data_IF_171811209310
#
_entry.id   IF_171811209310
#
_cell.length_a   1.000
_cell.length_b   1.000
_cell.length_c   1.000
_cell.angle_alpha   90.00
_cell.angle_beta   90.00
_cell.angle_gamma   90.00
#
_symmetry.space_group_name_H-M   'P 1'
#
loop_
_entity.id
_entity.type
_entity.pdbx_description
1 polymer ?
#
# COMPACT_ATOMS: atom_id res chain seq x y z
N UNK A 1 -99.86 44.63 -21.27
CA UNK A 1 -98.56 43.07 -21.20
C UNK A 1 -97.68 44.51 -22.89
N UNK A 2 -96.29 44.25 -21.83
CA UNK A 2 -95.40 44.93 -22.64
C UNK A 2 -94.73 46.37 -21.62
N UNK A 3 -94.34 45.90 -20.39
CA UNK A 3 -92.96 46.78 -19.61
C UNK A 3 -91.69 46.23 -18.69
N UNK A 4 -92.47 45.08 -18.38
CA UNK A 4 -91.69 44.32 -17.11
C UNK A 4 -90.21 43.95 -17.36
N UNK A 5 -90.36 43.40 -18.49
CA UNK A 5 -89.19 42.52 -18.93
C UNK A 5 -87.70 42.55 -19.31
N UNK A 6 -87.42 43.65 -19.73
CA UNK A 6 -86.62 44.52 -20.00
C UNK A 6 -85.56 44.99 -18.81
N UNK A 7 -85.29 44.93 -17.93
CA UNK A 7 -84.21 45.57 -16.49
C UNK A 7 -84.16 44.32 -15.46
N UNK A 8 -83.75 42.81 -16.01
CA UNK A 8 -82.70 41.87 -15.26
C UNK A 8 -81.46 42.40 -15.28
N UNK A 9 -80.71 43.19 -13.99
CA UNK A 9 -79.53 43.43 -13.81
C UNK A 9 -78.61 42.24 -13.66
N UNK A 10 -77.70 42.50 -14.46
CA UNK A 10 -76.95 41.14 -14.38
C UNK A 10 -76.12 40.76 -13.50
N UNK A 11 -76.45 39.41 -13.53
CA UNK A 11 -75.58 38.66 -11.92
C UNK A 11 -74.56 39.08 -11.30
N UNK A 12 -74.86 39.86 -9.33
CA UNK A 12 -73.71 40.04 -9.23
C UNK A 12 -72.35 39.33 -9.36
N UNK A 13 -71.65 39.71 -10.21
CA UNK A 13 -69.89 38.62 -10.68
C UNK A 13 -69.59 38.71 -9.10
N UNK A 14 -69.51 37.70 -8.77
CA UNK A 14 -68.80 37.79 -6.77
C UNK A 14 -67.35 37.61 -7.31
N UNK A 15 -66.57 38.78 -6.92
CA UNK A 15 -65.28 39.26 -7.65
C UNK A 15 -64.16 38.32 -6.46
N UNK A 16 -64.86 37.76 -5.76
CA UNK A 16 -63.65 37.18 -4.75
C UNK A 16 -63.65 35.58 -5.27
N UNK A 17 -64.34 35.25 -6.15
CA UNK A 17 -64.39 33.31 -6.80
C UNK A 17 -64.25 33.93 -8.15
N UNK A 18 -62.87 34.02 -8.74
CA UNK A 18 -62.31 34.29 -9.99
C UNK A 18 -62.53 32.93 -10.60
N UNK A 19 -62.40 31.76 -10.18
CA UNK A 19 -62.48 30.83 -10.84
C UNK A 19 -63.25 29.36 -10.58
N UNK A 20 -64.94 29.80 -10.41
CA UNK A 20 -66.16 29.19 -9.69
C UNK A 20 -66.22 27.38 -10.47
N UNK A 21 -65.31 27.03 -11.02
CA UNK A 21 -65.77 25.79 -12.08
C UNK A 21 -64.29 24.81 -11.54
N UNK A 22 -63.17 25.86 -10.79
CA UNK A 22 -61.72 25.42 -10.49
C UNK A 22 -61.40 24.90 -11.73
N UNK A 23 -61.75 25.19 -12.83
CA UNK A 23 -60.88 24.76 -14.01
C UNK A 23 -59.22 25.15 -14.67
N UNK A 24 -59.16 26.28 -13.90
CA UNK A 24 -57.43 26.73 -14.03
C UNK A 24 -56.74 26.90 -12.36
N UNK A 25 -56.58 25.51 -11.70
CA UNK A 25 -56.00 25.41 -11.02
C UNK A 25 -54.21 25.60 -11.20
N UNK A 26 -54.18 25.23 -12.33
CA UNK A 26 -52.63 24.91 -12.89
C UNK A 26 -52.34 26.26 -13.48
N UNK A 27 -53.13 27.71 -13.14
CA UNK A 27 -52.97 29.34 -13.31
C UNK A 27 -52.91 29.99 -11.85
N UNK A 28 -53.07 29.06 -10.73
CA UNK A 28 -52.97 29.57 -9.37
C UNK A 28 -51.27 29.45 -9.33
N UNK A 29 -50.68 30.37 -10.11
CA UNK A 29 -49.46 30.89 -9.40
C UNK A 29 -49.54 31.58 -7.87
N UNK A 30 -48.59 31.19 -7.17
CA UNK A 30 -48.57 31.91 -5.77
C UNK A 30 -47.68 32.86 -6.31
N UNK A 31 -46.87 33.92 -5.44
CA UNK A 31 -46.58 35.35 -6.09
C UNK A 31 -44.47 34.74 -6.07
N UNK A 32 -44.45 34.20 -5.04
CA UNK A 32 -43.38 33.33 -4.91
C UNK A 32 -42.90 32.94 -6.28
N UNK A 33 -43.47 32.13 -7.09
CA UNK A 33 -43.63 31.55 -8.56
C UNK A 33 -43.45 32.29 -9.63
N UNK A 34 -43.87 33.37 -9.69
CA UNK A 34 -43.84 34.43 -10.62
C UNK A 34 -42.42 34.94 -10.87
N UNK A 35 -41.57 35.06 -9.73
CA UNK A 35 -40.65 35.58 -9.79
C UNK A 35 -39.17 34.44 -9.76
N UNK A 36 -40.04 33.16 -10.12
CA UNK A 36 -39.09 32.04 -9.48
C UNK A 36 -38.37 32.18 -8.27
N UNK A 37 -37.96 32.37 -7.19
CA UNK A 37 -37.46 32.90 -5.84
C UNK A 37 -37.32 31.59 -5.41
N UNK A 38 -36.38 30.86 -5.37
CA UNK A 38 -36.44 29.72 -4.35
C UNK A 38 -37.31 29.69 -3.14
N UNK A 39 -37.98 28.60 -2.73
CA UNK A 39 -38.83 28.61 -1.69
C UNK A 39 -38.53 29.22 -0.36
N UNK A 40 -38.47 29.65 0.40
CA UNK A 40 -38.29 30.70 1.86
C UNK A 40 -37.06 29.46 2.52
N UNK A 41 -37.06 28.29 2.08
CA UNK A 41 -36.34 27.15 3.03
C UNK A 41 -35.07 27.15 2.58
N UNK A 42 -34.98 27.49 1.11
CA UNK A 42 -33.97 27.62 0.02
C UNK A 42 -32.77 28.61 1.02
N UNK A 43 -32.72 29.18 1.38
CA UNK A 43 -31.74 30.21 2.06
C UNK A 43 -30.60 29.22 3.02
N UNK A 44 -30.70 28.10 3.27
CA UNK A 44 -30.76 27.21 4.17
C UNK A 44 -28.58 26.97 4.31
N UNK A 45 -28.28 28.15 5.04
CA UNK A 45 -27.07 27.54 5.39
C UNK A 45 -26.08 26.56 5.57
N UNK A 46 -27.00 25.23 6.17
CA UNK A 46 -26.36 24.25 6.15
C UNK A 46 -26.14 23.22 4.58
N UNK A 47 -26.55 23.77 3.82
CA UNK A 47 -26.48 23.50 2.47
C UNK A 47 -24.99 24.19 1.78
N UNK A 48 -24.85 25.19 2.19
CA UNK A 48 -23.46 25.93 2.29
C UNK A 48 -22.34 25.59 3.15
N UNK A 49 -22.92 25.30 4.07
CA UNK A 49 -21.61 24.27 4.97
C UNK A 49 -21.50 22.98 4.38
N UNK A 50 -22.39 22.17 4.06
CA UNK A 50 -21.75 21.06 3.32
C UNK A 50 -20.93 21.02 2.04
N UNK A 51 -21.41 21.93 0.76
CA UNK A 51 -20.93 22.17 0.07
C UNK A 51 -19.56 22.38 0.14
N UNK A 52 -18.92 24.26 1.07
CA UNK A 52 -18.29 24.58 1.21
C UNK A 52 -16.79 23.24 1.87
N UNK A 53 -17.54 22.49 2.68
CA UNK A 53 -17.01 21.03 3.29
C UNK A 53 -16.57 20.06 1.69
N UNK A 54 -17.38 20.19 0.98
CA UNK A 54 -16.67 19.14 -0.08
C UNK A 54 -15.71 19.67 -0.58
N UNK A 55 -16.31 20.97 -1.45
CA UNK A 55 -15.32 21.76 -2.21
C UNK A 55 -13.95 21.96 -1.21
N UNK A 56 -13.56 22.14 0.07
CA UNK A 56 -12.21 22.07 0.46
C UNK A 56 -12.09 20.80 0.22
N UNK A 57 -12.40 19.19 0.81
CA UNK A 57 -12.08 18.34 0.29
C UNK A 57 -11.35 17.40 -0.64
N UNK A 58 -12.08 18.18 -1.69
CA UNK A 58 -11.47 17.92 -2.97
C UNK A 58 -10.98 18.49 -3.90
N UNK A 59 -10.47 19.74 -3.00
CA UNK A 59 -9.76 20.91 -3.90
C UNK A 59 -8.59 20.71 -2.85
N UNK A 60 -8.05 20.43 -1.58
CA UNK A 60 -6.94 19.71 -0.70
C UNK A 60 -6.70 18.65 -1.44
N UNK A 61 -7.33 17.56 -1.88
CA UNK A 61 -6.95 16.09 -2.72
C UNK A 61 -6.21 16.55 -3.97
N UNK A 62 -6.70 17.39 -4.89
CA UNK A 62 -6.67 17.57 -6.04
C UNK A 62 -4.76 17.96 -6.00
N UNK A 63 -5.14 19.51 -5.26
CA UNK A 63 -3.55 19.72 -4.40
C UNK A 63 -2.50 19.55 -4.35
N UNK A 64 -2.92 18.02 -3.56
CA UNK A 64 -2.08 17.79 -3.09
C UNK A 64 -1.27 16.38 -4.31
N UNK A 65 -2.36 16.14 -4.80
CA UNK A 65 -2.00 14.98 -6.11
C UNK A 65 -0.89 15.56 -7.04
N UNK A 66 -1.17 16.88 -7.42
CA UNK A 66 -0.81 17.82 -8.45
C UNK A 66 0.69 18.26 -7.59
N UNK A 67 0.64 18.43 -6.49
CA UNK A 67 2.02 18.64 -6.18
C UNK A 67 2.95 17.53 -5.71
N UNK A 68 2.48 16.23 -5.45
CA UNK A 68 2.94 14.57 -5.07
C UNK A 68 3.78 14.41 -6.51
N UNK A 69 2.72 15.16 -7.85
CA UNK A 69 3.41 14.58 -9.13
C UNK A 69 4.05 15.38 -9.64
N UNK A 70 4.71 16.97 -8.95
CA UNK A 70 5.20 17.56 -9.99
C UNK A 70 6.29 17.68 -8.99
N UNK A 71 6.55 17.32 -7.81
CA UNK A 71 8.19 17.39 -7.32
C UNK A 71 8.25 15.66 -7.30
N UNK A 72 7.13 14.95 -6.69
CA UNK A 72 8.09 13.48 -6.65
C UNK A 72 8.32 13.09 -8.01
N UNK A 73 7.75 13.33 -9.47
CA UNK A 73 8.47 12.68 -10.63
C UNK A 73 9.85 13.16 -10.67
N UNK A 74 10.11 14.57 -10.43
CA UNK A 74 11.82 15.08 -10.31
C UNK A 74 12.60 14.59 -9.39
N UNK A 75 12.14 13.70 -8.04
CA UNK A 75 13.18 13.78 -6.94
C UNK A 75 12.96 12.32 -7.63
N UNK A 76 12.02 11.40 -8.08
CA UNK A 76 11.87 9.84 -8.37
C UNK A 76 13.09 9.52 -9.83
N UNK A 77 13.21 10.89 -10.40
CA UNK A 77 14.03 10.90 -11.83
C UNK A 77 15.70 10.94 -11.04
N UNK A 78 15.99 11.91 -10.11
CA UNK A 78 17.22 11.90 -9.33
C UNK A 78 17.76 10.26 -8.82
N UNK A 79 16.55 10.14 -8.01
CA UNK A 79 17.27 8.39 -7.10
C UNK A 79 17.18 7.84 -8.45
N UNK A 80 16.72 7.46 -9.45
CA UNK A 80 17.03 6.79 -10.53
C UNK A 80 18.46 7.04 -11.43
N UNK A 81 18.17 8.01 -11.46
CA UNK A 81 19.45 8.65 -11.83
C UNK A 81 21.18 7.95 -10.78
N UNK A 82 21.09 8.54 -9.69
CA UNK A 82 21.95 7.87 -8.74
C UNK A 82 21.91 6.20 -8.90
N UNK A 83 20.85 5.45 -8.53
CA UNK A 83 20.90 4.42 -8.77
C UNK A 83 21.37 3.57 -9.67
N UNK A 84 21.35 4.21 -10.97
CA UNK A 84 21.64 3.17 -12.42
C UNK A 84 22.97 4.22 -12.25
N UNK A 85 23.80 4.71 -11.97
CA UNK A 85 25.24 5.21 -11.58
C UNK A 85 25.82 3.84 -10.43
N UNK A 86 25.27 4.14 -9.85
CA UNK A 86 25.48 2.41 -8.58
C UNK A 86 25.59 1.72 -9.01
N UNK A 87 24.33 1.12 -10.00
CA UNK A 87 24.77 -0.41 -10.64
C UNK A 87 25.71 -0.56 -11.57
N UNK A 88 25.82 0.64 -12.13
CA UNK A 88 27.02 0.69 -13.22
C UNK A 88 28.19 0.13 -12.45
N UNK A 89 28.63 1.15 -11.23
CA UNK A 89 29.91 0.95 -10.47
C UNK A 89 30.05 -0.64 -10.03
N UNK A 90 28.46 -1.16 -9.36
CA UNK A 90 28.53 -2.30 -8.69
C UNK A 90 28.60 -3.39 -9.50
N UNK A 91 28.10 -3.53 -11.03
CA UNK A 91 28.57 -4.70 -12.12
C UNK A 91 29.51 -4.47 -12.67
N UNK A 92 30.32 -3.13 -12.43
CA UNK A 92 32.17 -3.31 -13.48
C UNK A 92 33.07 -3.13 -12.52
N UNK A 93 32.69 -2.54 -11.25
CA UNK A 93 33.62 -2.59 -9.95
C UNK A 93 33.51 -3.68 -9.21
N UNK A 94 32.50 -3.44 -8.30
CA UNK A 94 32.23 -4.82 -7.44
C UNK A 94 32.26 -6.07 -7.31
N UNK A 95 31.72 -6.48 -8.96
CA UNK A 95 31.73 -7.56 -8.94
C UNK A 95 33.07 -8.31 -9.27
N UNK A 96 33.67 -7.77 -10.28
CA UNK A 96 35.36 -8.16 -10.49
C UNK A 96 35.64 -8.33 -9.74
N UNK A 97 35.86 -7.42 -8.11
CA UNK A 97 36.39 -7.10 -7.24
C UNK A 97 36.12 -8.15 -6.18
N UNK A 98 34.87 -8.57 -5.99
CA UNK A 98 34.10 -10.06 -5.75
C UNK A 98 34.71 -10.93 -6.16
N UNK A 99 34.71 -11.28 -7.03
CA UNK A 99 35.29 -12.37 -8.28
C UNK A 99 37.23 -12.34 -7.51
N UNK A 100 37.98 -11.91 -7.74
CA UNK A 100 39.40 -11.71 -7.38
C UNK A 100 39.16 -12.03 -6.52
N UNK A 101 38.34 -10.97 -4.95
CA UNK A 101 38.73 -11.44 -3.83
C UNK A 101 38.66 -13.07 -3.15
N UNK A 102 37.33 -13.29 -3.97
CA UNK A 102 36.77 -14.91 -3.66
C UNK A 102 38.18 -16.20 -4.20
N UNK A 103 38.62 -15.37 -5.45
CA UNK A 103 39.92 -16.08 -5.75
C UNK A 103 40.93 -16.53 -5.18
N UNK A 104 41.39 -14.99 -4.93
CA UNK A 104 42.67 -14.73 -3.33
C UNK A 104 42.16 -15.81 -2.31
N UNK A 105 41.02 -16.15 -1.77
CA UNK A 105 40.95 -16.56 -0.76
C UNK A 105 40.84 -18.70 -1.09
N UNK A 106 39.97 -18.65 -1.98
CA UNK A 106 40.28 -20.19 -2.87
C UNK A 106 41.92 -20.80 -2.76
N UNK A 107 42.84 -19.61 -3.49
CA UNK A 107 44.41 -20.33 -3.41
C UNK A 107 44.55 -20.17 -2.22
N UNK A 108 44.68 -19.36 -1.65
CA UNK A 108 45.50 -18.91 -0.20
C UNK A 108 45.08 -20.43 0.58
N UNK A 109 43.23 -20.59 0.83
CA UNK A 109 43.27 -21.84 1.20
C UNK A 109 43.77 -23.05 1.00
N UNK A 110 43.93 -23.55 -0.52
CA UNK A 110 44.76 -24.89 -0.62
C UNK A 110 45.95 -24.77 -0.74
N UNK A 111 46.31 -23.44 -0.56
CA UNK A 111 48.11 -23.12 -0.06
C UNK A 111 48.23 -24.07 1.71
N UNK A 112 47.52 -23.33 2.29
CA UNK A 112 47.11 -23.81 3.88
C UNK A 112 46.85 -25.04 3.73
N UNK A 113 45.94 -25.95 3.22
CA UNK A 113 45.83 -27.09 2.98
C UNK A 113 47.47 -27.89 2.66
N UNK A 114 47.86 -27.71 1.68
CA UNK A 114 48.98 -28.55 1.31
C UNK A 114 49.92 -28.40 2.22
N UNK A 115 50.10 -26.93 3.29
CA UNK A 115 51.25 -27.05 4.20
C UNK A 115 50.59 -27.97 5.51
N UNK A 116 49.41 -27.49 5.46
CA UNK A 116 48.96 -28.13 6.62
C UNK A 116 49.03 -29.86 6.65
N UNK A 117 48.72 -30.62 5.29
CA UNK A 117 48.90 -31.46 5.07
C UNK A 117 50.56 -32.07 5.12
N UNK A 118 51.67 -31.62 4.63
CA UNK A 118 52.77 -31.90 4.42
C UNK A 118 53.21 -31.57 6.22
N UNK A 119 52.91 -30.50 7.34
CA UNK A 119 53.58 -30.78 8.21
C UNK A 119 52.53 -31.30 9.38
N UNK A 120 51.25 -30.89 9.41
CA UNK A 120 50.65 -31.02 10.44
C UNK A 120 50.24 -32.79 10.70
N UNK A 121 49.46 -33.16 8.97
CA UNK A 121 49.63 -34.53 8.67
C UNK A 121 50.61 -36.01 9.19
N UNK A 122 51.72 -35.43 8.94
CA UNK A 122 52.60 -36.28 9.52
C UNK A 122 52.65 -36.50 11.09
N UNK A 123 52.27 -35.44 11.37
CA UNK A 123 52.86 -35.14 12.97
C UNK A 123 51.59 -35.71 13.70
N UNK A 124 50.39 -35.93 13.04
CA UNK A 124 49.32 -36.62 14.34
C UNK A 124 49.23 -37.82 13.52
N UNK A 125 49.72 -38.50 12.23
CA UNK A 125 49.79 -39.65 12.05
C UNK A 125 50.80 -40.38 13.08
N UNK A 126 51.89 -40.10 13.07
CA UNK A 126 53.05 -40.34 14.44
C UNK A 126 51.90 -40.62 15.26
N UNK A 127 51.35 -39.93 16.27
CA UNK A 127 51.06 -39.54 17.06
C UNK A 127 49.78 -40.48 17.71
N UNK A 128 48.85 -40.08 16.67
CA UNK A 128 47.78 -41.48 16.27
C UNK A 128 48.40 -43.05 15.98
N UNK A 129 49.81 -43.60 15.78
CA UNK A 129 50.05 -44.55 15.58
C UNK A 129 50.68 -45.02 16.80
N UNK A 130 51.49 -44.39 17.90
CA UNK A 130 51.69 -44.40 19.03
C UNK A 130 50.15 -45.38 20.01
N UNK A 131 49.46 -44.46 19.83
CA UNK A 131 47.98 -44.80 20.79
C UNK A 131 47.43 -45.86 19.70
N UNK A 132 47.50 -46.21 18.67
CA UNK A 132 47.27 -47.37 17.93
C UNK A 132 47.64 -48.80 18.37
N UNK A 133 48.90 -48.71 18.64
CA UNK A 133 49.56 -50.07 19.15
C UNK A 133 49.52 -50.65 20.43
N UNK A 134 48.35 -50.09 21.32
CA UNK A 134 48.00 -50.23 22.20
C UNK A 134 46.63 -51.52 22.21
N UNK A 135 47.12 -52.48 21.95
CA UNK A 135 45.95 -53.85 21.48
C UNK A 135 46.53 -54.24 23.76
N UNK A 136 44.97 -53.94 24.16
CA UNK A 136 44.64 -54.67 25.18
C UNK A 136 44.36 -56.60 24.82
N UNK A 137 45.16 -57.06 25.11
CA UNK A 137 45.03 -59.18 25.01
C UNK A 137 44.47 -59.54 26.21
N UNK A 138 43.49 -59.30 26.23
CA UNK A 138 41.87 -59.96 27.67
C UNK A 138 42.56 -61.30 27.55
N UNK A 139 42.93 -61.90 29.04
CA UNK A 139 42.82 -63.52 28.54
C UNK A 139 42.22 -63.91 28.81
N UNK A 140 42.15 -65.24 27.82
CA UNK A 140 40.62 -66.40 27.82
C UNK A 140 39.93 -66.20 29.63
N UNK A 141 40.82 -66.41 29.96
CA UNK A 141 40.44 -66.44 31.80
C UNK A 141 39.08 -65.63 31.65
N UNK A 142 40.10 -64.19 31.81
CA UNK A 142 39.23 -62.64 32.14
C UNK A 142 37.89 -62.99 30.75
N UNK A 143 37.90 -63.16 29.75
CA UNK A 143 37.28 -63.30 28.92
C UNK A 143 35.66 -64.15 29.84
N UNK A 144 36.01 -65.57 29.88
CA UNK A 144 35.47 -66.38 30.42
C UNK A 144 34.52 -65.48 31.63
N UNK A 145 35.19 -65.16 32.64
CA UNK A 145 34.86 -64.30 34.07
C UNK A 145 33.72 -63.14 33.66
N UNK A 146 34.17 -62.80 32.29
CA UNK A 146 33.51 -61.39 32.66
C UNK A 146 32.14 -62.13 31.59
N UNK A 147 31.90 -62.99 30.91
CA UNK A 147 30.99 -63.83 30.43
C UNK A 147 29.96 -64.44 30.95
N UNK A 148 30.89 -65.03 32.74
CA UNK A 148 30.15 -65.61 33.80
C UNK A 148 28.90 -63.86 34.25
N UNK A 149 29.56 -63.09 34.69
CA UNK A 149 29.30 -61.85 35.55
C UNK A 149 28.12 -61.63 34.73
N UNK A 150 27.99 -61.83 33.56
CA UNK A 150 26.94 -61.05 32.37
C UNK A 150 25.53 -61.80 32.52
N UNK A 151 25.77 -63.04 32.99
CA UNK A 151 24.46 -63.87 33.54
C UNK A 151 24.23 -63.77 34.74
#
# INVERSE_FOLDING_TARGET
MSAEYLIKAPPQMDTNQRDPHGINKHLQLDWQNVFCEPDPSSHNFSVLWSVSYFTYYYTKLCMYRLLVTLIGIPLVFAWALIFAVYTFFMIYWVAPSRRLFQSLILETGIYINDICSAFIGPVFRAIGQQFSDIRVKLSNEQIQIARQIQV
#
